data_IF_288752514684
#
_entry.id   IF_288752514684
#
_cell.length_a   1.000
_cell.length_b   1.000
_cell.length_c   1.000
_cell.angle_alpha   90.00
_cell.angle_beta   90.00
_cell.angle_gamma   90.00
#
_symmetry.space_group_name_H-M   'P 1'
#
loop_
_entity.id
_entity.type
_entity.pdbx_description
1 polymer ?
#
# COMPACT_ATOMS: atom_id res chain seq x y z
N UNK A 1 -25.21 -27.87 26.73
CA UNK A 1 -24.33 -27.00 26.18
C UNK A 1 -24.15 -25.92 26.60
N UNK A 2 -23.89 -25.24 27.74
CA UNK A 2 -23.12 -24.19 28.17
C UNK A 2 -21.74 -24.56 28.39
N UNK A 3 -21.02 -25.50 28.39
CA UNK A 3 -19.56 -25.87 28.27
C UNK A 3 -19.05 -25.91 27.26
N UNK A 4 -19.63 -26.47 26.19
CA UNK A 4 -18.88 -26.12 24.83
C UNK A 4 -19.18 -24.84 24.30
N UNK A 5 -19.90 -24.13 24.72
CA UNK A 5 -20.22 -22.90 24.08
C UNK A 5 -19.25 -21.75 24.92
N UNK A 6 -19.15 -22.09 25.71
CA UNK A 6 -17.78 -21.11 26.74
C UNK A 6 -15.94 -21.60 26.37
N UNK A 7 -16.27 -22.81 25.90
CA UNK A 7 -14.89 -23.10 25.47
C UNK A 7 -14.61 -22.48 24.00
N UNK A 8 -15.42 -22.29 23.06
CA UNK A 8 -15.88 -21.44 21.59
C UNK A 8 -15.86 -20.12 22.16
N UNK A 9 -15.66 -19.38 22.94
CA UNK A 9 -15.81 -18.26 23.24
C UNK A 9 -14.40 -17.91 23.46
N UNK A 10 -13.76 -18.53 24.85
CA UNK A 10 -12.25 -18.86 25.24
C UNK A 10 -11.32 -19.17 24.00
N UNK A 11 -11.78 -19.96 22.91
CA UNK A 11 -10.83 -20.16 21.88
C UNK A 11 -11.02 -19.00 21.07
N UNK A 12 -12.17 -18.24 20.83
CA UNK A 12 -12.06 -17.28 19.54
C UNK A 12 -10.67 -15.99 20.42
N UNK A 13 -11.56 -15.79 22.08
CA UNK A 13 -10.59 -14.81 22.70
C UNK A 13 -8.94 -15.34 22.34
N UNK A 14 -8.48 -16.81 22.64
CA UNK A 14 -7.30 -17.04 22.52
C UNK A 14 -6.31 -16.68 20.72
N UNK A 15 -7.55 -17.30 19.77
CA UNK A 15 -6.73 -16.55 18.15
C UNK A 15 -6.47 -15.61 17.99
N UNK A 16 -7.81 -14.48 18.46
CA UNK A 16 -7.54 -13.10 18.29
C UNK A 16 -6.62 -12.95 19.11
N UNK A 17 -5.64 -13.32 20.43
CA UNK A 17 -4.78 -12.91 21.27
C UNK A 17 -3.49 -13.05 20.63
N UNK A 18 -3.62 -14.42 19.60
CA UNK A 18 -2.52 -15.10 19.26
C UNK A 18 -2.04 -14.07 17.87
N UNK A 19 -3.28 -14.17 17.52
CA UNK A 19 -3.05 -13.12 15.79
C UNK A 19 -2.79 -11.79 16.49
N UNK A 20 -3.14 -11.44 17.19
CA UNK A 20 -2.78 -9.83 17.21
C UNK A 20 -1.61 -9.76 18.09
N UNK A 21 -0.51 -10.82 18.29
CA UNK A 21 0.61 -10.95 18.87
C UNK A 21 1.93 -11.29 17.95
N UNK A 22 1.33 -11.44 16.50
CA UNK A 22 1.94 -12.24 15.08
C UNK A 22 2.19 -13.68 15.54
N UNK A 23 1.89 -14.47 16.13
CA UNK A 23 1.74 -16.03 16.32
C UNK A 23 0.75 -16.44 15.50
N UNK A 24 0.43 -16.23 14.38
CA UNK A 24 -0.42 -16.52 13.30
C UNK A 24 -0.49 -18.26 13.82
N UNK A 25 0.32 -18.78 13.87
CA UNK A 25 1.02 -20.45 13.69
C UNK A 25 0.21 -20.93 14.82
N UNK A 26 0.36 -20.43 16.26
CA UNK A 26 -0.05 -20.56 17.74
C UNK A 26 -1.80 -20.36 17.56
N UNK A 27 -2.36 -19.45 16.82
CA UNK A 27 -3.92 -18.97 16.52
C UNK A 27 -4.19 -20.44 15.70
N UNK A 28 -3.60 -20.68 14.57
CA UNK A 28 -3.78 -21.77 13.79
C UNK A 28 -4.41 -23.44 15.30
N UNK A 29 -3.05 -23.73 15.90
CA UNK A 29 -2.89 -24.48 16.22
C UNK A 29 -4.20 -24.38 17.35
N UNK A 30 -4.94 -23.40 18.04
CA UNK A 30 -5.55 -23.15 18.90
C UNK A 30 -7.09 -23.37 17.98
N UNK A 31 -7.34 -23.23 16.59
CA UNK A 31 -8.51 -23.22 16.09
C UNK A 31 -8.42 -24.79 15.63
N UNK A 32 -7.36 -25.98 15.55
CA UNK A 32 -7.51 -26.99 15.06
C UNK A 32 -7.64 -27.65 16.38
N UNK A 33 -7.39 -27.54 17.25
CA UNK A 33 -8.53 -27.91 18.90
C UNK A 33 -9.44 -27.68 19.22
N UNK A 34 -10.20 -26.97 18.30
CA UNK A 34 -11.74 -26.23 19.11
C UNK A 34 -12.87 -28.09 18.36
N UNK A 35 -13.37 -28.21 19.14
CA UNK A 35 -14.62 -29.31 18.56
C UNK A 35 -15.45 -28.53 17.99
N UNK A 36 -15.78 -27.06 18.24
CA UNK A 36 -17.03 -26.78 17.00
C UNK A 36 -15.80 -25.25 16.52
N UNK A 37 -16.66 -24.90 15.79
CA UNK A 37 -16.00 -23.73 15.10
C UNK A 37 -17.04 -22.51 14.40
N UNK A 38 -17.42 -22.16 14.76
CA UNK A 38 -18.62 -20.38 14.24
C UNK A 38 -18.18 -19.54 13.45
N UNK A 39 -18.95 -19.03 13.02
CA UNK A 39 -18.38 -18.16 11.73
C UNK A 39 -17.28 -16.99 12.54
N UNK A 40 -17.50 -16.46 14.01
CA UNK A 40 -16.51 -16.07 14.30
C UNK A 40 -14.73 -16.66 14.41
N UNK A 41 -14.94 -17.61 14.66
CA UNK A 41 -13.90 -18.38 14.43
C UNK A 41 -13.28 -18.96 13.49
N UNK A 42 -13.70 -18.64 12.18
CA UNK A 42 -13.18 -19.48 11.26
C UNK A 42 -12.64 -17.72 10.60
N UNK A 43 -13.53 -16.38 11.01
CA UNK A 43 -13.49 -15.19 10.69
C UNK A 43 -12.10 -14.79 11.20
N UNK A 44 -12.27 -14.49 12.43
CA UNK A 44 -10.45 -14.30 13.13
C UNK A 44 -9.44 -14.51 12.73
N UNK A 45 -9.33 -16.16 12.54
CA UNK A 45 -8.34 -16.77 11.99
C UNK A 45 -7.90 -16.55 10.41
N UNK A 46 -9.29 -16.50 9.80
CA UNK A 46 -9.05 -15.71 8.14
C UNK A 46 -8.15 -13.87 7.95
N UNK A 47 -8.73 -13.21 8.87
CA UNK A 47 -8.02 -12.14 9.11
C UNK A 47 -6.97 -12.00 9.85
N UNK A 48 -6.87 -12.78 10.68
CA UNK A 48 -5.31 -12.60 11.23
C UNK A 48 -4.39 -12.98 10.24
N UNK A 49 -4.37 -14.26 9.15
CA UNK A 49 -3.99 -14.21 8.27
C UNK A 49 -3.40 -13.55 7.45
N UNK A 50 -4.85 -12.67 7.26
CA UNK A 50 -4.51 -11.34 5.88
C UNK A 50 -3.80 -10.33 6.36
N UNK A 51 -4.26 -9.67 7.94
CA UNK A 51 -3.51 -8.97 8.45
C UNK A 51 -1.95 -9.22 8.37
N UNK A 52 -1.52 -10.56 8.70
CA UNK A 52 -0.30 -10.98 8.24
C UNK A 52 0.69 -11.19 7.11
N UNK A 53 -0.20 -10.50 5.93
CA UNK A 53 0.59 -10.64 4.39
C UNK A 53 0.41 -11.94 4.12
N UNK A 54 -0.44 -13.69 4.78
CA UNK A 54 -0.57 -14.49 4.49
C UNK A 54 -1.81 -14.85 3.79
N UNK A 55 -1.84 -14.25 2.60
CA UNK A 55 -3.14 -14.30 1.57
C UNK A 55 -3.35 -15.59 1.17
N UNK A 56 -2.82 -16.55 0.85
CA UNK A 56 -2.71 -17.43 -0.22
C UNK A 56 -3.63 -18.51 1.21
N UNK A 57 -2.84 -18.64 2.85
CA UNK A 57 -3.60 -18.94 3.65
C UNK A 57 -5.31 -18.65 4.05
N UNK A 58 -5.22 -17.52 4.01
CA UNK A 58 -6.36 -16.63 4.49
C UNK A 58 -7.71 -17.73 2.94
N UNK A 59 -6.73 -17.52 2.09
CA UNK A 59 -8.16 -17.58 0.66
C UNK A 59 -8.48 -19.75 0.95
N UNK A 60 -7.14 -20.36 1.24
CA UNK A 60 -7.61 -21.45 1.82
C UNK A 60 -8.37 -22.17 2.72
N UNK A 61 -8.01 -21.14 4.05
CA UNK A 61 -9.47 -21.40 5.09
C UNK A 61 -10.80 -20.62 4.79
N UNK A 62 -11.05 -19.93 3.81
CA UNK A 62 -11.87 -19.68 3.43
C UNK A 62 -12.90 -20.20 2.74
N UNK A 63 -12.28 -21.10 2.00
CA UNK A 63 -12.23 -22.54 1.11
C UNK A 63 -12.55 -23.65 2.11
N UNK A 64 -12.00 -23.86 3.05
CA UNK A 64 -12.83 -24.85 4.24
C UNK A 64 -13.63 -24.20 4.86
N UNK A 65 -13.82 -22.96 5.69
CA UNK A 65 -14.80 -22.76 5.60
C UNK A 65 -16.70 -23.22 4.86
N UNK A 66 -16.12 -22.74 3.77
CA UNK A 66 -17.05 -22.82 3.11
C UNK A 66 -17.50 -24.08 2.83
N UNK A 67 -16.44 -25.33 2.67
CA UNK A 67 -16.75 -26.28 2.69
C UNK A 67 -17.60 -27.06 4.29
N UNK A 68 -17.06 -26.56 4.96
CA UNK A 68 -17.52 -27.10 6.25
C UNK A 68 -18.85 -26.64 6.45
N UNK A 69 -19.68 -26.05 5.48
CA UNK A 69 -21.13 -25.19 5.65
C UNK A 69 -21.39 -24.13 6.08
N UNK A 70 -19.85 -23.37 6.66
CA UNK A 70 -20.04 -22.07 7.50
C UNK A 70 -20.20 -20.78 6.52
N UNK A 71 -21.24 -19.90 6.66
CA UNK A 71 -21.67 -18.92 5.63
C UNK A 71 -20.68 -17.94 5.99
N UNK A 72 -20.23 -17.19 5.22
CA UNK A 72 -19.13 -15.79 5.13
C UNK A 72 -20.41 -14.50 5.45
N UNK A 73 -19.64 -13.94 6.63
CA UNK A 73 -20.22 -12.60 6.88
C UNK A 73 -19.40 -11.44 6.57
N UNK A 74 -20.07 -10.19 6.63
CA UNK A 74 -19.42 -9.31 6.05
C UNK A 74 -17.89 -8.77 6.71
N UNK A 75 -17.41 -9.25 7.64
CA UNK A 75 -15.90 -9.08 8.22
C UNK A 75 -15.25 -10.13 7.25
N UNK A 76 -15.92 -11.87 6.94
CA UNK A 76 -14.89 -12.21 6.39
C UNK A 76 -14.72 -11.63 4.78
N UNK A 77 -16.04 -11.33 4.08
CA UNK A 77 -15.83 -10.59 2.85
C UNK A 77 -14.52 -9.66 2.50
N UNK A 78 -14.70 -8.73 3.50
CA UNK A 78 -13.59 -7.91 3.97
C UNK A 78 -12.45 -8.17 3.88
N UNK A 79 -11.97 -9.49 4.92
CA UNK A 79 -10.85 -10.22 4.38
C UNK A 79 -10.67 -10.28 3.71
N UNK A 80 -11.24 -11.66 3.14
CA UNK A 80 -10.91 -11.95 1.27
C UNK A 80 -10.69 -11.37 0.03
N UNK A 81 -11.36 -9.91 0.70
CA UNK A 81 -11.62 -9.01 -0.47
C UNK A 81 -10.42 -8.08 -0.35
N UNK A 82 -9.89 -8.30 0.48
CA UNK A 82 -8.54 -7.80 0.59
C UNK A 82 -7.23 -8.64 0.36
N UNK A 83 -7.59 -9.98 0.77
CA UNK A 83 -6.55 -11.07 0.50
C UNK A 83 -6.63 -11.11 -1.31
N UNK A 84 -7.91 -10.98 -1.94
CA UNK A 84 -7.58 -11.01 -3.57
C UNK A 84 -7.39 -9.81 -4.23
N UNK A 85 -7.22 -8.32 -3.33
CA UNK A 85 -7.08 -7.29 -3.74
C UNK A 85 -5.42 -7.47 -4.06
N UNK A 86 -4.56 -8.00 -3.12
CA UNK A 86 -2.94 -8.05 -2.29
C UNK A 86 -2.85 -9.22 -3.76
N UNK A 87 -3.21 -10.18 -4.05
CA UNK A 87 -3.20 -11.30 -4.83
C UNK A 87 -3.51 -10.87 -6.42
N UNK A 88 -4.22 -9.67 -6.55
CA UNK A 88 -4.70 -10.00 -8.03
C UNK A 88 -5.46 -10.59 -8.35
N UNK A 89 -6.18 -11.63 -7.58
CA UNK A 89 -7.34 -12.57 -8.39
C UNK A 89 -8.53 -11.77 -8.58
N UNK A 90 -8.69 -11.36 -10.04
CA UNK A 90 -9.99 -11.21 -9.84
C UNK A 90 -11.05 -11.78 -10.66
N UNK A 91 -10.30 -12.98 -10.72
CA UNK A 91 -11.64 -14.11 -11.41
C UNK A 91 -12.27 -14.21 -9.81
N UNK A 92 -11.34 -14.36 -8.65
CA UNK A 92 -12.29 -15.08 -7.46
C UNK A 92 -13.04 -13.54 -7.14
N UNK A 93 -12.50 -12.29 -6.95
CA UNK A 93 -13.03 -11.34 -6.46
C UNK A 93 -14.87 -10.78 -7.30
N UNK A 94 -14.49 -11.03 -8.49
CA UNK A 94 -16.16 -10.81 -9.30
C UNK A 94 -16.96 -12.05 -8.40
N UNK A 95 -16.50 -13.21 -8.72
CA UNK A 95 -17.89 -14.26 -7.93
C UNK A 95 -17.90 -14.02 -6.92
N UNK A 96 -16.83 -13.64 -5.69
CA UNK A 96 -17.14 -12.86 -4.43
C UNK A 96 -18.30 -11.64 -4.24
N UNK A 97 -17.86 -10.25 -5.31
CA UNK A 97 -18.71 -9.36 -5.66
C UNK A 97 -20.16 -10.10 -5.79
N UNK A 98 -20.28 -10.99 -7.03
CA UNK A 98 -21.60 -11.23 -7.14
C UNK A 98 -22.33 -11.88 -5.51
N UNK A 99 -22.18 -12.54 -5.07
CA UNK A 99 -22.26 -13.17 -3.90
C UNK A 99 -22.84 -12.15 -2.99
N UNK A 100 -21.98 -10.75 -2.65
CA UNK A 100 -22.11 -10.18 -2.06
C UNK A 100 -23.28 -8.74 -2.70
N UNK A 101 -23.67 -8.69 -3.56
CA UNK A 101 -24.84 -8.30 -3.98
C UNK A 101 -26.18 -9.46 -3.65
N UNK A 102 -26.29 -10.47 -4.05
CA UNK A 102 -27.27 -11.37 -3.62
C UNK A 102 -27.83 -11.71 -2.15
N UNK A 103 -26.73 -11.63 -1.07
CA UNK A 103 -26.88 -11.18 0.25
C UNK A 103 -26.88 -9.70 0.68
N UNK A 104 -27.24 -8.62 -0.03
CA UNK A 104 -27.48 -7.78 0.20
C UNK A 104 -26.73 -6.99 1.22
N UNK A 105 -25.18 -7.16 1.19
CA UNK A 105 -24.35 -7.10 1.89
C UNK A 105 -23.40 -5.72 1.19
N UNK A 106 -24.24 -4.92 0.30
CA UNK A 106 -23.31 -4.36 -0.27
C UNK A 106 -23.65 -2.61 0.84
N UNK A 107 -24.62 -2.47 1.04
CA UNK A 107 -25.14 -1.57 2.32
C UNK A 107 -24.36 -1.64 3.37
N UNK A 108 -23.37 -2.76 3.58
CA UNK A 108 -22.48 -2.23 4.33
C UNK A 108 -21.14 -1.43 3.80
N UNK A 109 -20.75 -0.24 4.12
CA UNK A 109 -19.63 0.29 3.92
C UNK A 109 -18.48 -0.27 4.23
N UNK A 110 -18.07 -0.93 4.97
CA UNK A 110 -16.63 -1.87 4.88
C UNK A 110 -16.77 -2.89 3.92
N UNK A 111 -17.90 -3.30 3.54
CA UNK A 111 -17.87 -4.05 2.46
C UNK A 111 -18.02 -3.69 1.00
N UNK A 112 -18.13 -2.52 1.09
CA UNK A 112 -18.40 -1.65 -0.26
C UNK A 112 -17.16 -0.98 -0.20
N UNK A 113 -16.63 -0.40 0.64
CA UNK A 113 -15.14 -0.28 0.63
C UNK A 113 -14.12 -1.07 0.29
N UNK A 114 -14.02 -2.54 0.42
CA UNK A 114 -13.26 -3.27 0.01
C UNK A 114 -13.70 -3.85 -1.03
N UNK A 115 -14.76 -3.77 -1.43
CA UNK A 115 -14.74 -4.01 -3.05
C UNK A 115 -14.26 -2.75 -4.50
N UNK A 116 -13.94 -1.80 -3.60
CA UNK A 116 -13.19 -0.56 -4.00
C UNK A 116 -11.97 -0.62 -4.49
N UNK A 117 -11.56 -1.01 -2.96
CA UNK A 117 -10.15 -1.54 -2.67
C UNK A 117 -9.61 -2.65 -3.55
N UNK A 118 -10.32 -3.68 -4.00
CA UNK A 118 -9.96 -5.03 -4.66
C UNK A 118 -10.30 -4.47 -5.98
N UNK A 119 -10.91 -3.96 -6.77
CA UNK A 119 -11.25 -3.44 -8.28
C UNK A 119 -9.68 -2.12 -8.30
N UNK A 120 -9.62 -1.52 -7.54
CA UNK A 120 -8.42 -0.56 -7.95
C UNK A 120 -7.18 -1.24 -7.92
N UNK A 121 -7.19 -2.16 -7.07
CA UNK A 121 -5.99 -2.62 -6.44
C UNK A 121 -5.33 -3.39 -7.76
N UNK A 122 -6.70 -4.04 -8.32
CA UNK A 122 -6.63 -5.38 -9.60
C UNK A 122 -6.59 -4.36 -11.40
N UNK A 123 -6.83 -3.01 -11.09
CA UNK A 123 -6.63 -2.38 -12.23
C UNK A 123 -7.63 -1.69 -12.73
N UNK A 124 -9.09 -2.31 -12.17
CA UNK A 124 -10.48 -2.27 -13.14
C UNK A 124 -10.76 -0.85 -12.40
N UNK A 125 -10.34 0.21 -12.93
CA UNK A 125 -10.76 1.41 -12.51
C UNK A 125 -12.41 1.64 -12.50
N UNK A 126 -12.82 1.19 -13.78
CA UNK A 126 -13.81 1.58 -13.63
C UNK A 126 -15.26 1.19 -13.57
N UNK A 127 -14.67 -0.18 -12.89
CA UNK A 127 -15.48 -1.11 -12.10
C UNK A 127 -15.47 -0.49 -11.04
N UNK A 128 -14.53 0.07 -10.22
CA UNK A 128 -14.02 0.74 -8.51
C UNK A 128 -14.57 1.70 -8.53
N UNK A 129 -15.53 2.70 -9.37
CA UNK A 129 -15.99 3.86 -9.54
C UNK A 129 -17.26 3.72 -9.93
N UNK A 130 -17.31 2.68 -10.55
CA UNK A 130 -18.76 1.98 -10.49
C UNK A 130 -19.53 1.85 -8.93
N UNK A 131 -18.81 0.83 -8.59
CA UNK A 131 -18.99 0.48 -6.79
C UNK A 131 -18.64 1.62 -5.80
N UNK A 132 -18.16 2.56 -6.10
CA UNK A 132 -17.85 3.88 -5.29
C UNK A 132 -19.31 4.54 -5.49
N UNK A 133 -19.98 4.72 -6.72
CA UNK A 133 -20.97 5.78 -6.95
C UNK A 133 -22.30 4.92 -6.36
N UNK A 134 -22.31 3.32 -6.19
CA UNK A 134 -23.29 2.76 -5.18
C UNK A 134 -23.19 3.13 -3.97
N UNK A 135 -22.83 2.94 -3.64
CA UNK A 135 -22.07 3.47 -2.09
C UNK A 135 -23.47 4.44 -1.60
N UNK A 136 -24.28 3.97 -0.43
CA UNK A 136 -24.84 4.35 0.74
C UNK A 136 -24.19 5.49 0.77
N UNK A 137 -23.08 5.27 1.25
CA UNK A 137 -22.58 6.72 2.05
C UNK A 137 -20.76 6.93 1.43
N UNK A 138 -20.38 7.72 0.85
CA UNK A 138 -19.22 8.08 0.25
C UNK A 138 -18.38 8.72 1.83
N UNK A 139 -18.25 7.75 2.49
CA UNK A 139 -16.94 8.39 3.22
C UNK A 139 -15.48 8.51 3.04
N UNK A 140 -15.08 9.89 4.01
CA UNK A 140 -13.24 9.57 3.82
C UNK A 140 -12.44 8.47 3.12
N UNK A 141 -12.80 7.06 3.74
CA UNK A 141 -12.41 5.93 3.47
C UNK A 141 -12.71 5.25 1.55
N UNK A 142 -13.75 5.65 1.65
CA UNK A 142 -14.17 5.84 -0.07
C UNK A 142 -13.72 6.17 -1.08
N UNK A 143 -13.22 7.59 -0.63
CA UNK A 143 -12.58 8.39 -1.34
C UNK A 143 -10.93 8.30 -1.50
N UNK A 144 -10.73 7.46 -0.24
CA UNK A 144 -9.15 7.38 -0.33
C UNK A 144 -8.72 6.29 -1.19
N UNK A 145 -10.08 5.36 -0.71
CA UNK A 145 -9.31 4.23 -1.56
C UNK A 145 -9.61 4.63 -3.63
N UNK A 146 -10.22 4.90 -3.67
CA UNK A 146 -10.09 5.43 -4.81
C UNK A 146 -9.64 6.48 -5.65
N UNK A 147 -9.01 7.67 -4.74
CA UNK A 147 -7.78 7.81 -5.25
C UNK A 147 -6.28 7.57 -5.20
N UNK A 148 -6.59 6.24 -4.20
CA UNK A 148 -5.18 5.84 -3.88
C UNK A 148 -4.85 4.92 -5.22
N UNK A 149 -6.08 4.02 -5.46
CA UNK A 149 -6.06 3.32 -6.74
C UNK A 149 -5.94 4.06 -8.05
N UNK A 150 -5.90 5.15 -8.05
CA UNK A 150 -5.59 6.20 -9.23
C UNK A 150 -4.07 6.86 -9.38
N UNK A 151 -3.73 6.59 -8.48
CA UNK A 151 -2.31 7.73 -7.58
C UNK A 151 -1.69 6.62 -8.30
N UNK A 152 -1.35 4.87 -8.44
CA UNK A 152 -0.64 3.78 -8.63
C UNK A 152 -1.07 3.74 -10.06
N UNK A 153 -1.53 4.83 -10.76
CA UNK A 153 -1.58 4.55 -12.22
C UNK A 153 -0.92 5.85 -13.07
N UNK A 154 -0.64 6.59 -12.17
CA UNK A 154 0.37 8.19 -12.44
C UNK A 154 -1.09 8.72 -13.62
N UNK A 155 -2.03 8.77 -12.98
CA UNK A 155 -3.15 9.56 -13.64
C UNK A 155 -3.27 10.71 -12.94
N UNK A 156 -2.68 11.53 -13.00
CA UNK A 156 -2.44 12.65 -11.73
C UNK A 156 -4.40 13.34 -12.17
N UNK A 157 -4.19 14.17 -13.09
CA UNK A 157 -5.35 14.49 -13.75
C UNK A 157 -6.67 14.07 -12.97
N UNK A 158 -6.95 12.78 -12.89
CA UNK A 158 -8.33 12.39 -12.32
C UNK A 158 -8.26 12.51 -10.75
N UNK A 159 -6.73 11.60 -10.42
CA UNK A 159 -6.88 12.23 -8.98
C UNK A 159 -6.83 13.46 -8.07
N UNK A 160 -6.54 14.40 -8.69
CA UNK A 160 -6.82 15.81 -8.48
C UNK A 160 -8.43 16.31 -8.74
N UNK A 161 -9.01 15.83 -9.91
CA UNK A 161 -10.24 15.36 -10.07
C UNK A 161 -11.30 14.89 -8.69
N UNK A 162 -10.88 13.53 -8.31
CA UNK A 162 -11.52 13.11 -7.15
C UNK A 162 -11.00 13.90 -6.06
N UNK A 163 -9.72 14.50 -5.44
CA UNK A 163 -9.78 15.22 -4.42
C UNK A 163 -10.70 16.59 -4.41
N UNK A 164 -10.84 17.30 -5.58
CA UNK A 164 -11.52 18.09 -5.40
C UNK A 164 -13.00 17.69 -5.45
N UNK A 165 -13.64 16.63 -6.08
CA UNK A 165 -14.60 16.13 -5.43
C UNK A 165 -14.99 15.69 -4.08
N UNK A 166 -14.26 15.14 -3.46
CA UNK A 166 -14.12 14.97 -2.18
C UNK A 166 -14.38 16.43 -1.42
N UNK A 167 -13.85 17.30 -1.91
CA UNK A 167 -14.12 18.37 -0.86
C UNK A 167 -14.86 19.23 -1.18
N UNK A 168 -15.90 19.56 -2.21
CA UNK A 168 -17.09 19.48 -2.53
C UNK A 168 -18.29 18.82 -1.88
N UNK A 169 -17.81 17.49 -1.35
CA UNK A 169 -18.88 16.78 -0.60
C UNK A 169 -18.13 17.01 1.32
N UNK A 170 -17.29 18.18 1.41
CA UNK A 170 -17.52 17.97 2.54
C UNK A 170 -16.98 17.26 3.19
N UNK A 171 -15.88 16.64 2.70
CA UNK A 171 -15.15 15.19 3.52
C UNK A 171 -13.84 16.24 3.27
N UNK A 172 -13.28 15.48 5.26
CA UNK A 172 -12.29 15.94 4.96
C UNK A 172 -11.01 15.80 4.60
N UNK A 173 -10.51 16.06 3.74
CA UNK A 173 -8.68 14.94 3.75
C UNK A 173 -7.91 14.71 4.55
N UNK A 174 -7.56 13.41 4.35
CA UNK A 174 -6.79 12.53 5.89
C UNK A 174 -5.46 12.90 5.37
N UNK A 175 -4.46 12.51 5.93
CA UNK A 175 -2.83 11.98 5.74
C UNK A 175 -2.51 10.88 4.83
N UNK A 176 -3.63 10.12 4.92
CA UNK A 176 -3.62 8.49 3.69
C UNK A 176 -3.75 9.43 1.97
N UNK A 177 -5.25 10.97 2.40
CA UNK A 177 -5.58 11.26 0.91
C UNK A 177 -4.49 12.12 0.49
N UNK A 178 -3.85 12.90 1.41
CA UNK A 178 -2.45 13.53 0.37
C UNK A 178 -1.06 12.71 0.77
N UNK A 179 -0.95 11.44 1.05
CA UNK A 179 0.23 10.40 0.52
C UNK A 179 -0.49 10.11 -1.01
N UNK A 180 -1.74 9.65 -1.23
CA UNK A 180 -2.20 9.41 -2.49
C UNK A 180 -2.09 10.48 -3.60
N UNK A 181 -2.47 11.84 -3.22
CA UNK A 181 -1.88 12.94 -4.22
C UNK A 181 -0.80 13.21 -4.36
N UNK A 182 0.09 12.91 -3.64
CA UNK A 182 1.41 13.39 -3.85
C UNK A 182 2.29 11.94 -4.28
N UNK A 183 1.62 10.92 -4.25
CA UNK A 183 1.80 9.79 -4.59
C UNK A 183 2.06 10.09 -6.42
N UNK A 184 0.38 10.14 -6.72
CA UNK A 184 0.49 10.72 -8.21
C UNK A 184 0.87 11.64 -8.66
N UNK A 185 1.19 13.26 -7.95
CA UNK A 185 2.40 14.12 -8.45
C UNK A 185 4.00 13.32 -8.77
N UNK A 186 4.42 12.55 -7.90
CA UNK A 186 5.32 12.25 -8.13
C UNK A 186 5.56 11.18 -9.29
N UNK A 187 4.95 10.16 -9.55
CA UNK A 187 4.39 9.61 -10.71
C UNK A 187 4.41 10.65 -11.85
N UNK A 188 3.86 11.13 -11.80
CA UNK A 188 3.07 12.35 -13.24
C UNK A 188 4.52 13.44 -13.28
N UNK A 189 5.53 13.62 -12.37
CA UNK A 189 6.79 14.41 -12.37
C UNK A 189 6.38 16.24 -12.15
N UNK A 190 5.16 16.12 -11.74
CA UNK A 190 4.13 17.31 -11.56
C UNK A 190 4.97 18.36 -9.95
N UNK A 191 5.85 18.68 -10.07
CA UNK A 191 7.05 19.12 -8.90
C UNK A 191 6.19 20.38 -8.51
N UNK A 192 5.51 20.96 -9.18
CA UNK A 192 4.68 22.75 -8.59
C UNK A 192 3.18 21.50 -7.50
N UNK A 193 2.44 21.51 -8.58
CA UNK A 193 1.34 20.95 -7.27
C UNK A 193 1.35 19.81 -6.31
N UNK A 194 2.92 19.06 -6.25
CA UNK A 194 3.00 18.65 -5.34
C UNK A 194 3.60 19.27 -4.22
N UNK A 195 4.55 20.27 -4.38
CA UNK A 195 4.86 20.90 -3.30
C UNK A 195 3.88 21.79 -2.47
N UNK A 196 2.89 22.35 -3.22
CA UNK A 196 1.67 22.98 -3.14
C UNK A 196 0.91 22.40 -2.12
N UNK A 197 0.74 20.48 -2.53
CA UNK A 197 -0.42 19.91 -1.70
C UNK A 197 0.51 19.72 -0.47
N UNK A 198 1.70 19.41 -0.64
CA UNK A 198 2.39 18.74 0.74
C UNK A 198 2.50 20.20 1.77
N UNK A 199 2.97 21.66 1.53
CA UNK A 199 2.44 22.62 1.96
C UNK A 199 1.54 22.85 2.75
N UNK A 200 0.58 22.42 1.94
CA UNK A 200 -1.07 22.91 2.06
C UNK A 200 -1.23 21.86 3.68
N UNK A 201 -0.84 20.53 3.67
CA UNK A 201 -1.20 19.98 4.81
C UNK A 201 -1.23 20.39 6.39
N UNK A 202 -0.01 21.00 6.48
CA UNK A 202 0.33 22.06 7.91
C UNK A 202 -0.29 23.15 7.61
N UNK A 203 -0.19 23.94 6.44
CA UNK A 203 -0.82 25.24 6.25
C UNK A 203 -2.33 25.14 6.44
N UNK A 204 -3.35 24.37 5.73
CA UNK A 204 -4.54 24.79 5.66
C UNK A 204 -5.44 23.69 6.51
N UNK A 205 -4.56 22.59 6.62
CA UNK A 205 -5.51 21.05 7.01
C UNK A 205 -5.36 20.69 8.96
N UNK A 206 -3.94 21.34 9.18
CA UNK A 206 -3.51 20.95 10.19
C UNK A 206 -2.96 19.53 10.85
N UNK A 207 -2.40 19.32 9.44
CA UNK A 207 -1.82 17.85 9.40
C UNK A 207 -0.48 17.35 9.30
N UNK A 208 0.40 16.37 10.26
CA UNK A 208 1.54 16.31 10.40
C UNK A 208 2.08 15.51 9.60
N UNK A 209 3.16 16.19 8.52
CA UNK A 209 3.78 15.37 7.53
C UNK A 209 4.55 13.82 8.07
N UNK A 210 4.48 12.95 7.49
CA UNK A 210 5.42 11.92 8.16
C UNK A 210 6.25 11.21 6.68
N UNK A 211 7.39 10.47 7.11
CA UNK A 211 8.13 9.87 6.72
C UNK A 211 7.57 9.53 5.07
N UNK A 212 6.27 8.39 4.42
CA UNK A 212 6.12 8.43 3.19
C UNK A 212 5.96 9.79 2.76
N UNK A 213 5.34 10.61 2.92
CA UNK A 213 5.24 12.39 2.13
C UNK A 213 6.27 12.87 1.92
N UNK A 214 7.43 12.99 3.03
CA UNK A 214 9.15 13.57 2.61
C UNK A 214 9.52 12.00 1.31
N UNK A 215 9.45 10.61 1.82
CA UNK A 215 9.99 10.05 0.16
C UNK A 215 9.04 10.35 -0.77
N UNK A 216 8.01 10.57 -1.06
CA UNK A 216 7.34 11.19 -2.01
C UNK A 216 7.80 12.92 -2.78
N UNK A 217 8.10 13.45 -1.65
CA UNK A 217 8.54 14.77 -2.15
C UNK A 217 10.30 14.74 -2.62
N UNK A 218 10.93 13.95 -2.13
CA UNK A 218 12.37 13.37 -2.34
C UNK A 218 12.58 12.35 -3.85
N UNK A 219 11.26 11.40 -4.10
CA UNK A 219 11.23 10.69 -5.22
C UNK A 219 10.90 11.46 -5.92
N UNK A 220 9.73 12.64 -6.11
CA UNK A 220 9.30 13.54 -7.58
C UNK A 220 10.71 13.88 -7.65
N UNK A 221 11.14 15.08 -6.64
CA UNK A 221 12.25 15.88 -6.72
C UNK A 221 13.46 15.10 -7.50
N UNK A 222 13.84 14.07 -7.48
CA UNK A 222 14.96 12.88 -7.53
C UNK A 222 14.01 12.78 -9.79
N UNK A 223 13.61 12.27 -9.43
CA UNK A 223 12.48 12.26 -11.22
C UNK A 223 12.61 13.52 -12.00
N UNK A 224 12.21 14.52 -11.34
CA UNK A 224 12.41 15.64 -12.25
C UNK A 224 13.57 16.14 -12.37
N UNK A 225 15.03 15.27 -12.12
CA UNK A 225 16.23 15.99 -12.35
C UNK A 225 17.13 17.08 -10.76
N UNK A 226 16.12 17.43 -10.10
CA UNK A 226 16.44 18.70 -9.15
C UNK A 226 16.90 17.63 -8.40
N UNK A 227 18.14 16.64 -8.30
CA UNK A 227 18.73 15.85 -7.28
C UNK A 227 18.96 17.31 -6.21
N UNK A 228 20.03 18.57 -6.08
CA UNK A 228 19.94 18.82 -4.57
C UNK A 228 18.89 19.26 -3.85
N UNK A 229 17.71 19.30 -4.39
CA UNK A 229 16.31 19.65 -3.92
C UNK A 229 16.02 18.18 -2.85
N UNK A 230 15.68 17.16 -3.99
CA UNK A 230 15.62 15.85 -3.21
C UNK A 230 16.57 16.07 -2.06
N UNK A 231 18.21 15.91 -2.28
CA UNK A 231 18.55 15.28 -1.17
C UNK A 231 18.34 16.25 -0.25
N UNK A 232 17.95 17.74 0.10
CA UNK A 232 17.70 18.56 1.03
C UNK A 232 16.81 17.92 1.80
N UNK A 233 15.49 17.41 0.83
CA UNK A 233 14.59 17.09 1.53
C UNK A 233 14.70 15.90 1.63
N UNK A 234 15.43 14.95 2.15
CA UNK A 234 16.05 14.00 3.01
C UNK A 234 16.70 14.36 4.11
N UNK A 235 17.22 15.00 4.12
CA UNK A 235 18.69 15.58 5.08
C UNK A 235 17.36 16.52 6.33
N UNK A 236 16.83 16.77 5.71
CA UNK A 236 15.11 18.18 6.56
C UNK A 236 14.83 17.57 7.13
N UNK A 237 14.44 16.11 6.74
CA UNK A 237 13.22 15.12 7.21
C UNK A 237 13.37 15.02 9.03
N UNK A 238 12.86 15.33 10.22
CA UNK A 238 12.31 15.10 11.46
C UNK A 238 12.37 14.15 11.77
N UNK A 239 12.77 13.15 11.29
CA UNK A 239 12.90 11.49 11.52
C UNK A 239 13.97 10.95 10.81
N UNK A 240 14.60 9.79 11.14
CA UNK A 240 15.39 9.08 10.46
C UNK A 240 15.11 8.63 9.12
N UNK A 241 15.83 9.06 7.79
CA UNK A 241 15.70 8.43 6.65
C UNK A 241 15.35 7.00 6.51
N UNK A 242 14.83 6.26 5.81
CA UNK A 242 14.81 5.24 5.50
C UNK A 242 15.87 4.77 4.37
N UNK A 243 16.50 3.33 4.04
CA UNK A 243 17.07 3.15 3.47
C UNK A 243 16.59 3.51 1.48
N UNK A 244 15.52 2.94 1.64
CA UNK A 244 14.42 3.44 0.50
C UNK A 244 14.82 4.59 -0.37
N UNK A 245 14.77 5.92 0.13
CA UNK A 245 14.93 7.19 -0.38
C UNK A 245 16.08 7.65 -0.43
N UNK A 246 17.01 6.82 0.14
CA UNK A 246 18.46 6.98 -0.82
C UNK A 246 18.72 5.93 -1.59
N UNK A 247 18.15 5.12 -1.86
CA UNK A 247 17.96 4.62 -3.22
C UNK A 247 17.59 4.68 -4.24
N UNK A 248 16.14 5.76 -4.39
CA UNK A 248 15.75 6.50 -4.75
C UNK A 248 16.28 7.37 -5.90
N UNK A 249 17.21 8.62 -4.55
CA UNK A 249 18.25 9.27 -5.25
C UNK A 249 19.31 8.88 -5.83
N UNK A 250 19.84 7.97 -5.24
CA UNK A 250 21.18 6.79 -6.05
C UNK A 250 20.76 6.48 -7.43
N UNK A 251 19.28 5.93 -7.58
CA UNK A 251 18.75 5.79 -8.64
C UNK A 251 18.60 7.38 -9.83
N UNK A 252 18.43 8.13 -9.24
CA UNK A 252 18.44 9.33 -10.12
C UNK A 252 19.31 9.67 -10.09
N UNK A 253 20.72 10.00 -9.44
CA UNK A 253 21.84 10.35 -9.14
C UNK A 253 22.85 9.52 -10.82
N UNK A 254 22.03 8.49 -10.90
CA UNK A 254 22.56 7.50 -12.39
C UNK A 254 22.08 7.76 -13.52
N UNK A 255 20.68 8.33 -13.54
CA UNK A 255 19.79 8.89 -14.27
C UNK A 255 20.49 9.99 -15.00
N UNK A 256 20.70 10.99 -13.92
CA UNK A 256 20.81 12.25 -14.66
C UNK A 256 22.43 12.56 -14.35
N UNK A 257 23.40 11.89 -14.17
CA UNK A 257 24.38 11.87 -14.30
C UNK A 257 25.47 12.32 -13.11
N UNK A 258 25.06 12.95 -12.09
CA UNK A 258 25.30 13.23 -10.96
C UNK A 258 26.24 12.36 -10.21
N UNK A 259 27.03 11.97 -10.40
CA UNK A 259 27.69 10.66 -9.72
C UNK A 259 28.57 10.78 -7.79
N UNK A 260 28.89 12.58 -7.66
CA UNK A 260 29.26 13.09 -6.41
C UNK A 260 28.03 13.00 -5.49
N UNK A 261 26.83 12.99 -5.76
CA UNK A 261 25.65 12.95 -4.42
C UNK A 261 25.35 11.84 -5.03
N UNK A 262 25.83 11.02 -5.99
CA UNK A 262 25.08 9.68 -6.13
C UNK A 262 26.78 8.66 -5.12
N UNK A 263 27.04 8.91 -4.95
CA UNK A 263 28.29 8.51 -3.72
C UNK A 263 28.13 9.03 -2.21
N UNK A 264 27.57 10.32 -2.34
CA UNK A 264 26.99 10.11 -0.88
C UNK A 264 25.94 9.74 -0.34
N UNK A 265 24.79 9.67 -1.02
CA UNK A 265 23.79 8.75 -0.83
C UNK A 265 23.70 7.59 -0.70
N UNK A 266 25.17 6.69 -1.45
CA UNK A 266 25.25 5.61 -1.06
C UNK A 266 25.92 5.60 0.39
N UNK A 267 26.31 6.11 1.02
CA UNK A 267 27.16 6.71 1.75
C UNK A 267 26.41 6.13 3.01
N UNK A 268 25.00 7.23 2.99
CA UNK A 268 24.44 7.76 3.85
C UNK A 268 23.41 6.13 3.87
N UNK A 269 23.40 5.64 3.06
CA UNK A 269 22.45 4.22 2.84
C UNK A 269 23.24 2.89 3.88
N UNK A 270 24.39 2.76 3.86
CA UNK A 270 25.21 2.11 4.11
C UNK A 270 25.64 2.08 5.71
N UNK A 271 25.43 3.78 6.20
CA UNK A 271 25.51 4.02 7.19
C UNK A 271 23.99 3.53 8.42
N UNK A 272 23.11 3.44 7.21
CA UNK A 272 21.99 2.96 8.19
C UNK A 272 21.58 1.53 8.03
N UNK A 273 21.73 0.56 7.30
CA UNK A 273 22.35 -0.58 6.51
C UNK A 273 23.20 -1.24 6.20
N UNK A 274 24.21 -1.74 7.32
CA UNK A 274 26.03 -1.94 6.18
C UNK A 274 25.65 -3.21 5.51
N UNK A 275 24.46 -4.03 5.46
CA UNK A 275 24.45 -5.51 4.61
C UNK A 275 23.45 -4.91 3.65
N UNK A 276 23.06 -3.54 3.22
CA UNK A 276 22.30 -2.78 2.10
C UNK A 276 22.49 -3.37 0.60
N UNK A 277 21.86 -4.77 0.31
CA UNK A 277 22.27 -5.31 -0.99
C UNK A 277 21.90 -4.34 -2.54
N UNK A 278 20.89 -3.25 -2.43
CA UNK A 278 20.35 -2.44 -3.09
C UNK A 278 21.24 -1.17 -3.31
N UNK A 279 21.87 -0.84 -2.18
CA UNK A 279 23.38 0.16 -2.19
C UNK A 279 24.43 -0.24 -3.01
N UNK A 280 24.83 -1.66 -2.78
CA UNK A 280 26.05 -2.11 -3.09
C UNK A 280 25.79 -2.33 -4.85
N UNK A 281 24.39 -2.54 -5.17
CA UNK A 281 24.11 -2.97 -6.48
C UNK A 281 24.35 -1.80 -7.25
N UNK A 282 24.00 -0.67 -6.73
CA UNK A 282 24.22 0.34 -7.26
C UNK A 282 25.18 1.32 -7.53
N UNK A 283 26.15 0.51 -6.72
CA UNK A 283 27.92 1.36 -6.77
C UNK A 283 28.72 0.49 -7.66
N UNK A 284 28.19 -1.12 -8.02
CA UNK A 284 28.62 -1.77 -8.78
C UNK A 284 28.26 -1.23 -10.72
N UNK A 285 27.43 -1.09 -10.44
CA UNK A 285 26.45 -0.10 -11.92
C UNK A 285 27.24 1.13 -12.31
N UNK A 286 27.45 1.66 -11.24
CA UNK A 286 28.14 2.79 -11.10
C UNK A 286 29.71 2.88 -11.82
N UNK A 287 30.26 2.13 -11.18
CA UNK A 287 31.85 1.63 -11.74
C UNK A 287 31.97 0.98 -13.12
N UNK A 288 31.15 0.17 -13.56
CA UNK A 288 30.41 -0.01 -14.91
C UNK A 288 30.46 0.51 -16.12
N UNK A 289 29.36 1.73 -15.80
CA UNK A 289 29.27 2.66 -16.48
C UNK A 289 30.77 3.64 -17.15
N UNK A 290 31.57 4.26 -15.64
CA UNK A 290 32.71 4.40 -15.87
C UNK A 290 33.86 3.39 -16.58
N UNK A 291 33.62 2.20 -16.84
CA UNK A 291 34.96 1.35 -17.54
C UNK A 291 34.27 1.26 -19.18
N UNK A 292 33.04 1.63 -19.41
CA UNK A 292 32.32 1.18 -20.69
C UNK A 292 32.89 3.05 -21.38
N UNK A 293 32.77 3.79 -20.48
CA UNK A 293 33.07 5.23 -21.06
C UNK A 293 34.84 5.18 -21.38
N UNK A 294 35.20 5.20 -20.53
CA UNK A 294 36.63 4.89 -20.73
C UNK A 294 37.12 3.95 -21.83
N UNK A 295 36.23 3.26 -22.44
CA UNK A 295 36.67 2.26 -23.64
C UNK A 295 35.88 2.62 -24.67
N UNK A 296 35.07 3.38 -24.75
CA UNK A 296 34.56 4.00 -25.90
C UNK A 296 35.16 5.22 -25.98
N UNK A 297 35.70 5.94 -25.27
CA UNK A 297 36.74 7.48 -25.33
C UNK A 297 38.04 7.15 -26.11
N UNK A 298 38.62 5.23 -26.09
CA UNK A 298 39.69 5.18 -26.49
C UNK A 298 39.06 4.72 -27.96
N UNK A 299 38.57 3.94 -28.11
CA UNK A 299 38.21 3.55 -29.42
C UNK A 299 37.92 4.79 -30.74
N UNK A 300 37.36 6.03 -30.30
CA UNK A 300 37.77 7.52 -30.69
C UNK A 300 38.56 8.15 -30.59
N UNK A 301 39.61 7.70 -29.84
CA UNK A 301 41.15 8.26 -29.69
C UNK A 301 41.75 7.81 -31.08
N UNK A 302 42.26 6.63 -31.44
CA UNK A 302 42.67 5.95 -32.17
C UNK A 302 41.63 5.59 -33.92
N UNK A 303 41.10 6.43 -33.89
CA UNK A 303 40.88 6.73 -35.40
C UNK A 303 40.98 8.37 -35.83
#
# INVERSE_FOLDING_TARGET
MGLLQGDVIVGNALIDMYVNCGSVSKAQEVFDKLPIRDVVTWTTLIAGYVNHERHEEALQYHERMEQSGVFSNAVTFVSILKACGSMGLMGKGQRLHTEIMRKDLLESDLVGNSLVDLYAKCGLLLVAHEVFQHLVVQDEVSWNTLIAGHAHLGVSKLVFRLFDQMLNNGEEPTTSTFLSVLNACSHAGIVEDGLSVFESMSGNYDLTQNIEHFNCMADMFARSGQLEKSCIVIREMPFHPNPIVWHTLMNACQTWGNRELGWEAFEQAVQIDDKDAGAFVFVMKMFLDVSLHRETMKIHSER
#
